data_IF_554817746024
#
_entry.id   IF_554817746024
#
_cell.length_a   1.000
_cell.length_b   1.000
_cell.length_c   1.000
_cell.angle_alpha   90.00
_cell.angle_beta   90.00
_cell.angle_gamma   90.00
#
_symmetry.space_group_name_H-M   'P 1'
#
loop_
_entity.id
_entity.type
_entity.pdbx_description
1 polymer ?
#
# COMPACT_ATOMS: atom_id res chain seq x y z
N UNK A 1 2.79 8.01 2.65
CA UNK A 1 1.07 8.48 1.61
C UNK A 1 1.17 9.44 1.16
N UNK A 2 1.94 10.59 1.34
CA UNK A 2 1.77 11.92 0.47
C UNK A 2 2.05 11.38 -0.97
N UNK A 3 2.79 10.56 -1.60
CA UNK A 3 2.64 10.61 -2.94
C UNK A 3 1.46 9.84 -4.15
N UNK A 4 0.77 9.24 -3.12
CA UNK A 4 -0.40 8.41 -3.61
C UNK A 4 -1.24 9.08 -3.27
N UNK A 5 -1.61 9.91 -2.25
CA UNK A 5 -2.78 11.27 -1.98
C UNK A 5 -2.58 12.36 -3.09
N UNK A 6 -1.11 12.53 -3.90
CA UNK A 6 -1.50 13.42 -4.72
C UNK A 6 -1.49 13.11 -6.32
N UNK A 7 -1.65 11.55 -6.18
CA UNK A 7 -2.24 10.85 -7.73
C UNK A 7 -3.95 10.74 -7.68
N UNK A 8 -4.47 10.90 -6.49
CA UNK A 8 -6.06 11.28 -6.35
C UNK A 8 -6.91 11.91 -7.51
N UNK A 9 -6.00 12.42 -7.90
CA UNK A 9 -7.01 13.41 -9.07
C UNK A 9 -7.17 12.53 -10.12
N UNK A 10 -6.21 11.50 -10.58
CA UNK A 10 -5.94 10.80 -11.81
C UNK A 10 -7.31 9.76 -11.98
N UNK A 11 -8.23 9.34 -10.78
CA UNK A 11 -9.14 8.68 -10.65
C UNK A 11 -8.53 6.84 -10.08
N UNK A 12 -8.82 6.22 -9.07
CA UNK A 12 -8.45 5.25 -8.96
C UNK A 12 -9.89 4.21 -8.51
N UNK A 13 -10.19 2.93 -8.10
CA UNK A 13 -10.51 2.19 -7.50
C UNK A 13 -10.02 1.30 -5.93
N UNK A 14 -8.68 1.01 -6.20
CA UNK A 14 -7.90 0.35 -5.03
C UNK A 14 -6.48 0.82 -4.49
N UNK A 15 -5.63 0.84 -3.93
CA UNK A 15 -4.41 1.16 -3.35
C UNK A 15 -3.62 0.14 -2.71
N UNK A 16 -2.21 0.14 -2.77
CA UNK A 16 -1.22 -0.50 -2.01
C UNK A 16 -0.16 -0.16 -2.16
N UNK A 17 0.78 -1.02 -0.64
CA UNK A 17 2.09 -0.42 -0.91
C UNK A 17 2.84 -1.79 -0.14
N UNK A 18 3.81 -2.26 -0.37
CA UNK A 18 4.84 -2.96 0.13
C UNK A 18 6.12 -2.35 0.46
N UNK A 19 6.70 -2.70 1.87
CA UNK A 19 7.86 -2.45 2.31
C UNK A 19 8.31 -3.11 2.78
N UNK A 20 9.50 -3.19 3.46
CA UNK A 20 10.66 -4.13 4.36
C UNK A 20 10.21 -4.35 5.70
N UNK A 21 9.84 -5.24 6.38
CA UNK A 21 9.29 -5.44 8.05
C UNK A 21 10.34 -5.35 8.79
N UNK A 22 10.01 -6.18 9.53
CA UNK A 22 10.86 -6.08 10.99
C UNK A 22 12.03 -6.78 10.96
N UNK A 23 11.65 -7.95 10.16
CA UNK A 23 12.60 -9.03 10.45
C UNK A 23 13.09 -9.19 8.65
N UNK A 24 14.71 -9.41 8.89
CA UNK A 24 15.57 -9.47 7.84
C UNK A 24 14.64 -10.66 6.71
N UNK A 25 14.43 -10.16 5.20
CA UNK A 25 13.96 -10.77 3.68
C UNK A 25 11.71 -10.88 4.62
N UNK A 26 11.57 -9.67 5.74
CA UNK A 26 10.01 -9.37 5.94
C UNK A 26 9.94 -8.63 4.85
N UNK A 27 8.40 -8.85 4.49
CA UNK A 27 7.81 -7.65 3.39
C UNK A 27 6.00 -7.30 4.20
N UNK A 28 5.85 -6.22 4.73
CA UNK A 28 5.34 -5.75 5.00
C UNK A 28 4.26 -5.30 3.65
N UNK A 29 2.97 -6.08 3.31
CA UNK A 29 2.45 -5.72 2.08
C UNK A 29 0.41 -5.36 2.79
N UNK A 30 0.31 -3.82 2.35
CA UNK A 30 -1.22 -3.57 2.48
C UNK A 30 -1.43 -3.29 1.41
N UNK A 31 -2.98 -3.77 1.30
CA UNK A 31 -3.69 -3.39 0.07
C UNK A 31 -5.28 -3.34 0.31
N UNK A 32 -5.72 -2.49 -0.07
CA UNK A 32 -7.17 -2.20 0.32
C UNK A 32 -8.07 -1.57 -1.31
N UNK A 33 -9.16 -2.00 -1.26
CA UNK A 33 -10.41 -1.52 -1.85
C UNK A 33 -10.98 -0.13 -1.55
N UNK A 34 -10.51 1.00 -2.77
CA UNK A 34 -11.36 2.30 -2.09
C UNK A 34 -10.16 3.16 -2.17
N UNK A 35 -10.72 4.48 -1.12
CA UNK A 35 -9.58 5.57 -1.22
C UNK A 35 -8.16 5.28 -0.52
N UNK A 36 -7.27 5.49 -0.89
CA UNK A 36 -5.71 5.87 0.10
C UNK A 36 -5.89 6.20 1.55
N UNK A 37 -7.05 6.94 1.90
CA UNK A 37 -7.78 7.08 3.05
C UNK A 37 -7.91 5.50 3.66
N UNK A 38 -8.41 4.82 3.21
CA UNK A 38 -8.74 3.19 4.41
C UNK A 38 -7.59 2.41 4.02
N UNK A 39 -6.26 2.65 3.10
CA UNK A 39 -5.11 1.82 3.00
C UNK A 39 -4.39 2.72 3.99
N UNK A 40 -4.79 4.09 4.34
CA UNK A 40 -3.19 4.67 5.52
C UNK A 40 -4.09 3.97 7.00
N UNK A 41 -5.96 3.89 6.76
CA UNK A 41 -6.57 3.16 8.10
C UNK A 41 -6.05 1.67 8.68
N UNK A 42 -5.82 1.13 6.91
CA UNK A 42 -5.42 -0.15 7.42
C UNK A 42 -4.08 -0.40 8.14
N UNK A 43 -3.10 0.86 7.40
CA UNK A 43 -1.61 0.90 8.13
C UNK A 43 -1.70 0.89 9.68
N UNK A 44 -2.83 1.83 10.14
CA UNK A 44 -2.59 2.67 11.52
C UNK A 44 -2.90 1.22 11.80
N UNK A 45 -4.18 0.31 11.49
CA UNK A 45 -4.58 -0.42 12.50
C UNK A 45 -3.73 -1.48 13.02
N UNK A 46 -2.41 -1.63 12.03
CA UNK A 46 -1.65 -2.97 11.92
C UNK A 46 -0.66 -2.79 12.90
N UNK A 47 -0.50 -1.64 13.62
CA UNK A 47 0.27 -0.95 14.11
C UNK A 47 2.16 -1.01 14.29
N UNK A 48 2.11 -0.82 13.23
CA UNK A 48 3.36 -1.17 12.52
C UNK A 48 4.55 -0.40 13.30
N UNK A 49 6.07 -1.07 13.70
CA UNK A 49 6.81 0.03 14.02
C UNK A 49 7.20 0.79 13.48
N UNK A 50 6.56 2.20 13.53
CA UNK A 50 7.37 3.34 13.08
C UNK A 50 8.34 3.60 12.95
N UNK A 51 9.17 3.18 13.88
CA UNK A 51 10.54 4.31 14.91
C UNK A 51 11.95 3.41 14.34
N UNK A 52 11.99 2.02 13.49
CA UNK A 52 12.51 1.44 13.13
C UNK A 52 13.59 1.93 11.99
N UNK A 53 14.53 2.26 11.65
CA UNK A 53 15.71 2.40 11.07
C UNK A 53 16.39 1.61 10.28
N UNK A 54 16.59 1.67 8.73
CA UNK A 54 16.92 1.10 8.11
C UNK A 54 18.02 1.75 7.34
N UNK A 55 18.79 0.91 7.43
CA UNK A 55 20.29 1.70 6.42
C UNK A 55 20.45 1.53 5.17
N UNK A 56 18.99 0.37 4.24
CA UNK A 56 19.02 0.60 2.97
C UNK A 56 17.36 0.07 3.27
N UNK A 57 17.10 0.66 2.50
CA UNK A 57 14.89 0.54 2.15
C UNK A 57 14.31 0.48 0.88
N UNK A 58 13.35 -0.16 0.27
CA UNK A 58 12.94 0.33 -0.73
C UNK A 58 11.43 -0.25 0.00
N UNK A 59 10.84 0.46 -1.09
CA UNK A 59 8.90 0.47 -0.48
C UNK A 59 8.59 1.30 -2.12
N UNK A 60 7.28 0.51 -2.47
CA UNK A 60 6.47 0.44 -3.74
C UNK A 60 5.25 0.74 -3.16
N UNK A 61 4.56 1.63 -3.84
CA UNK A 61 3.22 2.08 -3.67
C UNK A 61 2.16 2.00 -5.01
N UNK A 62 1.22 1.92 -5.33
CA UNK A 62 0.51 2.14 -6.29
C UNK A 62 -1.33 2.18 -6.24
N UNK A 63 -1.52 2.99 -6.88
CA UNK A 63 -3.09 3.19 -7.23
C UNK A 63 -3.46 2.56 -7.89
N UNK A 64 -4.76 1.58 -8.52
CA UNK A 64 -4.88 0.56 -9.31
C UNK A 64 -6.05 1.64 -9.75
N UNK A 65 -6.65 1.54 -11.35
CA UNK A 65 -7.78 1.90 -12.39
C UNK A 65 -8.06 0.56 -12.69
N UNK A 66 -8.95 -0.18 -12.13
CA UNK A 66 -9.60 -1.18 -12.88
C UNK A 66 -10.35 -1.15 -14.30
N UNK A 67 -9.59 -1.75 -14.97
CA UNK A 67 -10.52 -1.59 -16.60
C UNK A 67 -11.29 -3.49 -16.57
N UNK A 68 -10.48 -4.18 -16.28
CA UNK A 68 -10.70 -5.87 -16.20
C UNK A 68 -10.61 -6.24 -14.79
N UNK A 69 -11.41 -7.23 -13.86
CA UNK A 69 -11.59 -7.88 -12.94
C UNK A 69 -11.99 -6.86 -12.07
N UNK A 70 -13.36 -7.57 -10.70
CA UNK A 70 -13.46 -6.34 -9.88
C UNK A 70 -12.20 -5.70 -8.48
N UNK A 71 -12.57 -4.78 -8.26
CA UNK A 71 -11.97 -4.12 -7.56
C UNK A 71 -11.99 -5.18 -6.22
N UNK A 72 -10.68 -5.77 -6.17
CA UNK A 72 -10.43 -6.57 -4.66
C UNK A 72 -9.10 -6.45 -4.10
N UNK A 73 -8.96 -6.66 -2.90
CA UNK A 73 -7.59 -6.77 -2.00
C UNK A 73 -6.61 -8.09 -2.74
N UNK A 74 -7.22 -8.80 -3.52
CA UNK A 74 -6.20 -9.79 -4.20
C UNK A 74 -6.14 -9.59 -5.78
N UNK A 75 -6.77 -8.25 -5.82
CA UNK A 75 -6.46 -7.78 -7.70
C UNK A 75 -5.68 -6.27 -7.55
N UNK A 76 -5.43 -5.79 -5.99
CA UNK A 76 -4.47 -4.79 -5.97
C UNK A 76 -3.13 -5.00 -5.87
N UNK A 77 -2.41 -3.78 -6.59
CA UNK A 77 -0.96 -4.08 -6.38
C UNK A 77 -0.53 -3.81 -5.24
N UNK A 78 0.34 -3.86 -4.81
CA UNK A 78 1.53 -4.76 -5.69
C UNK A 78 1.11 -6.35 -5.13
N UNK A 79 1.74 -6.96 -6.35
CA UNK A 79 1.38 -8.59 -6.21
C UNK A 79 3.14 -8.75 -5.59
N UNK A 80 2.68 -10.35 -5.32
CA UNK A 80 3.72 -10.76 -4.73
C UNK A 80 4.04 -12.30 -5.51
#
# INVERSE_FOLDING_TARGET
MASLSRLEYRGYDSAGLAVDGDKRNEVFAFKEVGKVAKLKQLIEESKPDLTKVFDSHAGIAHTRWATHGIPSRRNCHPHR
#
